data_IF_445689910204
#
_entry.id   IF_445689910204
#
_cell.length_a   1.000
_cell.length_b   1.000
_cell.length_c   1.000
_cell.angle_alpha   90.00
_cell.angle_beta   90.00
_cell.angle_gamma   90.00
#
_symmetry.space_group_name_H-M   'P 1'
#
loop_
_entity.id
_entity.type
_entity.pdbx_description
1 polymer ?
#
# COMPACT_ATOMS: atom_id res chain seq x y z
N UNK A 1 0.17 -10.71 33.00
CA UNK A 1 1.50 -10.09 32.45
C UNK A 1 1.09 -8.79 31.87
N UNK A 2 2.46 -8.21 31.79
CA UNK A 2 2.46 -6.45 31.11
C UNK A 2 1.69 -6.48 29.91
N UNK A 3 0.67 -5.99 29.46
CA UNK A 3 -0.14 -5.68 27.97
C UNK A 3 1.09 -5.16 27.08
N UNK A 4 1.04 -5.48 25.91
CA UNK A 4 1.91 -5.08 24.67
C UNK A 4 1.27 -3.96 24.14
N UNK A 5 2.62 -2.99 24.49
CA UNK A 5 2.32 -1.72 23.79
C UNK A 5 2.33 -1.24 22.63
N UNK A 6 1.54 -1.15 21.53
CA UNK A 6 1.43 -0.71 20.38
C UNK A 6 1.02 0.47 19.97
N UNK A 7 1.67 0.93 19.15
CA UNK A 7 2.23 2.81 18.82
C UNK A 7 1.30 2.04 17.33
N UNK A 8 -0.07 3.15 17.51
CA UNK A 8 -0.79 2.93 15.78
C UNK A 8 -0.39 4.21 15.36
N UNK A 9 0.27 4.04 14.15
CA UNK A 9 1.01 5.35 13.65
C UNK A 9 -0.02 5.42 12.26
N UNK A 10 -0.61 6.84 11.93
CA UNK A 10 -1.45 7.47 11.37
C UNK A 10 -1.57 8.41 10.45
N UNK A 11 -2.13 9.31 9.62
CA UNK A 11 -1.98 10.62 8.89
C UNK A 11 -1.18 10.25 8.10
N UNK A 12 -0.12 11.43 8.33
CA UNK A 12 0.57 11.62 7.65
C UNK A 12 0.59 13.05 6.13
N UNK A 13 1.82 13.13 5.83
CA UNK A 13 1.53 14.41 4.35
C UNK A 13 1.57 13.61 3.19
N UNK A 14 0.29 12.94 2.77
CA UNK A 14 -0.34 12.39 1.60
C UNK A 14 -1.13 12.44 1.42
N UNK A 15 -1.76 12.65 -0.03
CA UNK A 15 -3.28 12.61 -0.41
C UNK A 15 -3.87 11.47 0.11
N UNK A 16 -3.52 10.35 1.06
CA UNK A 16 -4.19 9.16 1.14
C UNK A 16 -4.18 9.53 3.17
N UNK A 17 -4.04 10.46 3.47
CA UNK A 17 -4.11 11.13 5.12
C UNK A 17 -5.39 10.75 5.14
N UNK A 18 -6.31 10.69 4.84
CA UNK A 18 -7.85 10.73 5.45
C UNK A 18 -8.16 8.73 5.59
N UNK A 19 -7.57 8.10 4.68
CA UNK A 19 -7.62 7.12 4.37
C UNK A 19 -6.81 6.12 5.43
N UNK A 20 -5.51 6.63 5.94
CA UNK A 20 -4.94 6.35 7.26
C UNK A 20 -5.46 6.21 8.55
N UNK A 21 -5.99 7.49 8.73
CA UNK A 21 -6.46 7.96 9.77
C UNK A 21 -8.18 7.18 9.66
N UNK A 22 -9.02 6.26 8.71
CA UNK A 22 -10.27 5.39 8.59
C UNK A 22 -9.64 4.12 9.05
N UNK A 23 -8.66 3.73 8.84
CA UNK A 23 -7.89 2.26 8.85
C UNK A 23 -7.37 2.34 10.43
N UNK A 24 -6.78 3.54 10.63
CA UNK A 24 -6.24 3.60 12.24
C UNK A 24 -7.61 2.93 13.16
N UNK A 25 -8.64 4.01 13.07
CA UNK A 25 -9.83 3.65 13.87
C UNK A 25 -10.45 2.27 13.62
N UNK A 26 -10.46 1.92 12.42
CA UNK A 26 -10.44 0.66 12.28
C UNK A 26 -9.86 -0.47 13.11
N UNK A 27 -8.31 -0.43 13.13
CA UNK A 27 -7.41 -1.23 13.78
C UNK A 27 -7.70 -1.01 15.30
N UNK A 28 -7.84 -0.03 15.98
CA UNK A 28 -8.12 0.86 17.28
C UNK A 28 -9.51 -0.05 17.86
N UNK A 29 -10.49 0.22 16.96
CA UNK A 29 -11.80 -0.63 17.31
C UNK A 29 -11.63 -2.43 17.35
N UNK A 30 -10.69 -3.03 17.21
CA UNK A 30 -11.15 -4.22 16.92
C UNK A 30 -9.96 -4.99 17.68
N UNK A 31 -8.52 -4.51 17.66
CA UNK A 31 -7.54 -4.64 18.84
C UNK A 31 -7.75 -5.22 20.00
N UNK A 32 -7.19 -6.44 20.16
CA UNK A 32 -7.18 -7.02 21.81
C UNK A 32 -6.96 -6.06 22.92
N UNK A 33 -7.57 -5.93 23.73
CA UNK A 33 -7.81 -5.12 24.53
C UNK A 33 -7.08 -5.55 25.76
N UNK A 34 -7.55 -7.12 26.25
CA UNK A 34 -6.40 -7.69 26.67
C UNK A 34 -5.17 -8.06 26.80
N UNK A 35 -5.14 -8.08 25.60
CA UNK A 35 -3.41 -8.17 25.26
C UNK A 35 -2.56 -6.97 25.09
N UNK A 36 -3.27 -6.21 24.48
CA UNK A 36 -2.40 -4.68 23.98
C UNK A 36 -3.02 -3.27 24.92
N UNK A 37 -1.57 -2.63 24.63
CA UNK A 37 -2.13 -1.32 24.91
C UNK A 37 -1.99 -0.60 24.02
N UNK A 38 -3.09 0.38 23.69
CA UNK A 38 -3.17 0.76 22.06
C UNK A 38 -2.29 2.64 22.91
N UNK A 39 -1.12 3.00 21.82
CA UNK A 39 -0.67 4.28 22.05
C UNK A 39 -1.35 5.08 20.38
N UNK A 40 -2.11 5.50 20.18
CA UNK A 40 -2.43 6.36 18.89
C UNK A 40 -1.37 7.16 18.47
N UNK A 41 -0.80 7.01 17.11
CA UNK A 41 -0.07 8.51 17.07
C UNK A 41 -0.17 9.00 15.94
N UNK A 42 -0.63 10.24 15.80
CA UNK A 42 -1.20 11.08 14.44
C UNK A 42 0.05 11.88 13.64
N UNK A 43 0.03 12.22 12.56
CA UNK A 43 1.00 12.60 11.61
C UNK A 43 0.35 13.43 10.91
N UNK A 44 0.12 15.49 11.46
CA UNK A 44 -0.88 16.03 10.38
C UNK A 44 0.23 15.80 8.76
N UNK A 45 -0.97 16.91 7.95
CA UNK A 45 -0.28 16.95 6.78
C UNK A 45 0.86 17.89 6.63
N UNK A 46 1.23 18.64 7.48
CA UNK A 46 2.35 19.68 7.72
C UNK A 46 3.35 18.83 8.39
N UNK A 47 3.26 17.61 8.87
CA UNK A 47 4.30 16.91 9.78
C UNK A 47 4.71 17.14 10.86
N UNK A 48 3.61 17.47 11.83
CA UNK A 48 3.99 17.74 12.80
C UNK A 48 3.01 16.42 13.63
N UNK A 49 3.52 15.93 14.80
CA UNK A 49 3.27 14.92 15.53
C UNK A 49 2.71 15.06 16.76
N UNK A 50 1.36 14.13 16.95
CA UNK A 50 0.97 14.21 18.27
C UNK A 50 0.40 12.42 18.55
N UNK A 51 0.67 12.18 20.18
CA UNK A 51 0.00 11.50 20.72
C UNK A 51 -1.56 11.59 21.18
N UNK A 52 -2.36 10.66 20.85
CA UNK A 52 -3.95 10.73 21.51
C UNK A 52 -4.30 9.91 22.84
N UNK A 53 -5.57 10.73 23.15
CA UNK A 53 -5.87 9.43 24.44
C UNK A 53 -6.42 7.98 23.62
N UNK A 54 -6.45 7.27 23.88
CA UNK A 54 -6.88 6.14 23.69
C UNK A 54 -8.46 6.22 24.09
N UNK A 55 -9.45 6.84 23.30
CA UNK A 55 -10.70 6.58 24.06
C UNK A 55 -11.36 5.74 22.52
N UNK A 56 -12.98 5.65 23.31
CA UNK A 56 -14.11 4.70 22.40
C UNK A 56 -14.93 5.53 22.42
N UNK A 57 -15.26 6.14 21.40
CA UNK A 57 -14.74 5.91 20.00
C UNK A 57 -13.32 6.93 19.84
N UNK A 58 -12.70 6.34 18.95
CA UNK A 58 -11.47 7.07 19.16
C UNK A 58 -11.39 8.10 18.14
N UNK A 59 -11.56 8.17 16.66
CA UNK A 59 -12.48 8.80 15.93
C UNK A 59 -13.89 8.76 15.22
N UNK A 60 -14.72 9.95 15.43
CA UNK A 60 -16.08 10.02 15.26
C UNK A 60 -15.75 10.61 13.89
N UNK A 61 -16.48 9.67 12.98
CA UNK A 61 -16.38 9.87 11.49
C UNK A 61 -17.49 11.05 11.36
N UNK A 62 -17.43 12.17 11.38
CA UNK A 62 -18.78 12.81 10.34
C UNK A 62 -18.91 12.58 9.10
N UNK A 63 -20.27 12.39 8.67
CA UNK A 63 -20.53 12.42 7.27
C UNK A 63 -20.47 13.08 6.49
N UNK A 64 -19.67 13.12 5.39
CA UNK A 64 -19.54 14.19 4.32
C UNK A 64 -17.93 15.26 4.46
N UNK A 65 -17.45 14.75 5.82
CA UNK A 65 -16.00 15.12 6.32
C UNK A 65 -15.05 13.81 6.07
N UNK A 66 -13.57 14.32 5.65
CA UNK A 66 -12.35 13.67 5.39
C UNK A 66 -12.09 13.97 7.23
N UNK A 67 -11.68 12.53 7.17
CA UNK A 67 -11.11 13.07 8.70
C UNK A 67 -9.57 13.28 8.48
N UNK A 68 -8.84 14.47 8.89
CA UNK A 68 -7.72 14.92 9.68
C UNK A 68 -7.32 15.06 10.97
N UNK A 69 -5.77 14.95 10.96
CA UNK A 69 -5.52 14.83 12.60
C UNK A 69 -4.94 16.26 12.78
N UNK A 70 -5.65 16.91 13.66
CA UNK A 70 -5.51 18.18 14.00
C UNK A 70 -4.72 18.09 15.67
N UNK A 71 -3.94 19.41 14.92
CA UNK A 71 -3.15 19.65 16.42
C UNK A 71 -3.90 19.61 18.06
N UNK A 72 -4.78 19.36 18.02
CA UNK A 72 -6.29 19.68 19.26
C UNK A 72 -6.78 18.52 19.65
N UNK A 73 -5.83 17.53 19.21
CA UNK A 73 -5.61 15.85 20.05
C UNK A 73 -5.07 16.01 21.09
N UNK A 74 -4.98 15.45 22.19
CA UNK A 74 -4.39 15.79 23.56
C UNK A 74 -2.76 16.08 23.50
N UNK A 75 -2.37 17.42 23.48
CA UNK A 75 -1.10 17.24 23.49
C UNK A 75 -0.34 16.58 24.94
N UNK A 76 0.05 15.53 25.28
CA UNK A 76 1.25 15.07 26.23
C UNK A 76 2.27 16.08 25.90
N UNK A 77 2.55 16.87 26.88
CA UNK A 77 3.67 17.47 26.91
C UNK A 77 5.16 16.86 27.14
N UNK A 78 5.05 15.57 26.30
CA UNK A 78 5.92 14.65 26.24
C UNK A 78 6.07 14.51 24.80
N UNK A 79 7.64 15.01 24.65
CA UNK A 79 7.97 14.21 22.88
C UNK A 79 7.97 12.92 22.59
N UNK A 80 7.21 12.72 21.36
CA UNK A 80 7.22 11.58 21.48
C UNK A 80 8.66 11.52 19.67
N UNK A 81 9.85 10.69 20.74
CA UNK A 81 11.27 10.07 20.43
C UNK A 81 10.70 9.02 20.37
N UNK A 82 11.08 8.42 19.40
CA UNK A 82 11.07 6.95 18.58
C UNK A 82 12.96 6.40 19.87
N UNK A 83 13.70 7.25 20.51
CA UNK A 83 14.85 6.73 20.97
C UNK A 83 14.46 6.29 21.87
N UNK A 84 15.49 5.03 22.31
CA UNK A 84 15.56 4.00 23.60
C UNK A 84 16.31 4.21 24.90
N UNK A 85 16.24 5.79 25.06
CA UNK A 85 16.52 6.22 26.43
C UNK A 85 16.06 7.60 26.51
N UNK A 86 16.10 8.40 27.52
CA UNK A 86 16.16 8.17 29.25
C UNK A 86 14.59 8.20 29.46
N UNK A 87 14.07 7.92 30.71
CA UNK A 87 13.00 6.85 30.79
C UNK A 87 11.43 7.55 31.23
N UNK A 88 11.40 9.01 31.82
CA UNK A 88 10.25 9.43 32.37
C UNK A 88 9.26 9.98 31.87
N UNK A 89 9.48 10.72 30.50
CA UNK A 89 9.01 11.11 30.01
C UNK A 89 8.62 10.98 28.60
N UNK A 90 9.26 9.38 27.87
CA UNK A 90 8.95 8.98 26.90
C UNK A 90 8.19 8.08 26.42
N UNK A 91 6.86 8.24 25.84
CA UNK A 91 6.20 7.02 25.87
C UNK A 91 7.09 5.28 24.56
N UNK A 92 7.59 4.74 25.87
CA UNK A 92 7.64 3.30 25.35
C UNK A 92 6.69 2.12 24.44
N UNK A 93 7.71 1.79 23.35
CA UNK A 93 6.65 1.24 22.73
C UNK A 93 7.71 -0.22 22.15
N UNK A 94 6.29 -1.34 22.66
CA UNK A 94 7.20 -2.59 22.30
C UNK A 94 6.85 -3.08 20.71
N UNK A 95 5.93 -2.32 19.98
CA UNK A 95 5.48 -2.63 18.20
C UNK A 95 4.99 -1.50 17.89
N UNK A 96 5.51 -1.29 16.89
CA UNK A 96 4.75 -0.19 15.81
C UNK A 96 4.15 -0.69 14.30
N UNK A 97 2.55 -0.22 14.63
CA UNK A 97 1.47 -0.46 13.69
C UNK A 97 1.64 0.76 12.31
N UNK A 98 2.39 0.80 11.46
CA UNK A 98 2.28 1.61 10.81
C UNK A 98 1.07 1.72 9.74
N UNK A 99 -0.04 2.52 9.99
CA UNK A 99 -0.98 2.62 8.96
C UNK A 99 -1.32 3.64 7.94
N UNK A 100 0.33 4.39 7.32
CA UNK A 100 0.33 5.45 6.92
C UNK A 100 0.35 4.50 5.09
N UNK A 101 -0.22 5.76 4.30
CA UNK A 101 -0.20 5.07 2.95
C UNK A 101 -0.10 6.19 1.81
N UNK A 102 1.08 5.92 1.04
CA UNK A 102 1.54 6.62 0.02
C UNK A 102 2.75 7.06 0.24
N UNK A 103 3.29 8.20 -0.52
CA UNK A 103 4.58 8.57 0.06
C UNK A 103 4.81 8.91 1.68
N UNK A 104 6.06 9.07 2.22
CA UNK A 104 6.53 8.47 3.54
C UNK A 104 6.14 7.11 4.50
N UNK A 105 4.89 6.59 3.93
CA UNK A 105 4.29 5.41 4.53
C UNK A 105 4.84 4.52 4.10
N UNK A 106 4.17 3.87 2.92
CA UNK A 106 5.05 2.93 1.46
C UNK A 106 6.10 3.01 1.01
N UNK A 107 7.03 3.94 1.15
CA UNK A 107 8.21 4.43 0.32
C UNK A 107 9.69 4.08 1.13
N UNK A 108 9.68 3.17 2.68
CA UNK A 108 10.65 2.97 3.45
C UNK A 108 11.18 4.06 3.91
N UNK A 109 10.92 5.44 4.18
CA UNK A 109 11.17 6.41 4.81
C UNK A 109 10.41 6.06 6.20
N UNK A 110 9.09 6.11 6.34
CA UNK A 110 9.03 6.00 8.12
C UNK A 110 9.79 4.18 8.26
N UNK A 111 9.76 3.38 7.99
CA UNK A 111 10.52 2.40 8.12
C UNK A 111 12.28 2.15 8.64
N UNK A 112 12.52 3.35 7.92
CA UNK A 112 13.92 3.28 8.19
C UNK A 112 14.10 4.13 9.69
N UNK A 113 13.16 4.74 9.83
CA UNK A 113 13.26 5.70 11.12
C UNK A 113 12.55 4.65 12.47
N UNK A 114 11.91 3.67 11.79
CA UNK A 114 11.50 3.11 12.96
C UNK A 114 13.17 2.12 13.09
N UNK A 115 13.64 1.22 12.57
CA UNK A 115 14.79 0.54 12.35
C UNK A 115 15.64 0.98 13.04
N UNK A 116 15.93 2.59 12.34
CA UNK A 116 17.18 3.24 13.55
C UNK A 116 16.52 3.39 14.94
N UNK A 117 16.09 3.06 15.44
CA UNK A 117 15.03 3.12 16.97
C UNK A 117 14.94 1.78 17.53
N UNK A 118 15.45 0.58 16.79
CA UNK A 118 15.51 -0.76 16.93
C UNK A 118 14.37 -0.91 17.76
N UNK A 119 12.75 -0.36 17.52
CA UNK A 119 11.16 -1.21 17.64
C UNK A 119 10.70 -1.80 16.52
N UNK A 120 9.87 -3.10 16.77
CA UNK A 120 9.43 -3.86 15.92
C UNK A 120 8.38 -3.05 15.65
N UNK A 121 8.12 -3.60 14.10
CA UNK A 121 6.86 -2.97 13.02
C UNK A 121 6.11 -3.96 12.27
N UNK A 122 5.15 -3.72 12.22
CA UNK A 122 4.07 -4.41 11.19
C UNK A 122 4.20 -3.83 9.98
N UNK A 123 4.66 -4.83 9.32
CA UNK A 123 4.62 -4.53 7.53
C UNK A 123 6.21 -4.88 6.89
N UNK A 124 6.42 -4.36 5.88
CA UNK A 124 7.65 -4.94 5.12
C UNK A 124 8.65 -3.86 5.48
N UNK A 125 9.73 -3.99 5.06
CA UNK A 125 11.38 -3.61 5.62
C UNK A 125 11.49 -2.59 4.31
N UNK A 126 12.13 -1.17 4.77
CA UNK A 126 12.79 -0.29 3.63
C UNK A 126 12.44 -0.45 2.22
N UNK A 127 13.53 -1.61 1.85
CA UNK A 127 13.79 -1.88 0.51
C UNK A 127 12.77 -2.27 0.06
N UNK A 128 12.14 -3.43 0.78
CA UNK A 128 10.75 -3.57 -0.51
C UNK A 128 9.63 -2.55 0.01
N UNK A 129 9.18 -1.87 0.41
CA UNK A 129 8.64 -0.76 0.76
C UNK A 129 8.86 0.41 -0.32
N UNK A 130 10.60 0.79 -0.22
CA UNK A 130 10.93 1.45 -1.34
C UNK A 130 10.19 0.66 -3.27
N UNK A 131 10.99 -0.45 -3.27
CA UNK A 131 10.65 -1.20 -4.57
C UNK A 131 9.14 -1.34 -4.95
N UNK A 132 8.54 -1.49 -3.75
CA UNK A 132 7.17 -1.61 -4.00
C UNK A 132 6.29 -0.14 -4.28
N UNK A 133 6.96 0.76 -3.49
CA UNK A 133 6.26 2.42 -4.32
C UNK A 133 6.86 2.83 -5.67
N UNK A 134 7.95 2.35 -5.86
CA UNK A 134 8.38 2.43 -7.38
C UNK A 134 7.79 2.09 -8.72
N UNK A 135 6.73 1.92 -9.24
CA UNK A 135 6.40 1.35 -10.16
C UNK A 135 7.68 0.88 -11.29
N UNK A 136 8.31 1.87 -11.76
CA UNK A 136 9.32 1.51 -13.06
C UNK A 136 10.21 0.39 -12.25
N UNK A 137 10.45 0.87 -10.63
CA UNK A 137 12.25 -0.04 -10.42
C UNK A 137 11.01 -1.52 -9.85
N UNK A 138 9.64 -1.86 -9.93
CA UNK A 138 9.52 -3.24 -9.01
C UNK A 138 8.73 -3.94 -10.66
N UNK A 139 8.67 -3.26 -11.59
CA UNK A 139 8.52 -3.76 -12.74
C UNK A 139 9.96 -3.92 -13.78
N UNK A 140 10.84 -3.11 -13.48
CA UNK A 140 12.15 -3.31 -14.09
C UNK A 140 12.44 -4.68 -13.41
N UNK A 141 13.12 -5.14 -11.52
CA UNK A 141 12.84 -5.92 -11.41
C UNK A 141 12.39 -7.07 -11.61
N UNK A 142 11.02 -7.26 -11.68
CA UNK A 142 9.97 -8.40 -12.03
C UNK A 142 10.57 -9.07 -13.35
N UNK A 143 10.46 -8.09 -13.91
CA UNK A 143 10.98 -8.65 -15.99
C UNK A 143 12.24 -8.84 -15.69
N UNK A 144 13.30 -8.55 -15.02
CA UNK A 144 14.45 -9.18 -15.10
C UNK A 144 14.37 -10.55 -14.27
N UNK A 145 13.96 -10.62 -13.57
CA UNK A 145 13.75 -12.40 -12.76
C UNK A 145 12.57 -12.97 -13.28
N UNK A 146 12.09 -12.57 -14.97
CA UNK A 146 11.19 -13.48 -15.57
C UNK A 146 9.73 -13.17 -15.04
N UNK A 147 9.23 -12.67 -13.98
CA UNK A 147 7.70 -12.52 -13.86
C UNK A 147 7.13 -11.64 -14.90
N UNK A 148 5.85 -12.41 -15.41
CA UNK A 148 4.76 -11.28 -16.04
C UNK A 148 4.57 -10.34 -15.51
N UNK A 149 5.31 -9.05 -16.67
CA UNK A 149 4.47 -7.84 -16.29
C UNK A 149 4.18 -7.13 -17.77
N UNK A 150 3.45 -6.37 -17.62
CA UNK A 150 3.11 -5.61 -18.99
C UNK A 150 4.12 -4.48 -19.37
N UNK A 151 4.29 -4.26 -20.67
CA UNK A 151 5.50 -3.63 -21.38
C UNK A 151 5.37 -2.25 -20.77
N UNK A 152 6.46 -1.41 -21.18
CA UNK A 152 6.88 -0.35 -20.07
C UNK A 152 7.76 0.81 -20.66
N UNK A 153 8.05 1.50 -20.45
CA UNK A 153 8.97 2.79 -20.22
C UNK A 153 9.04 4.00 -18.95
N UNK A 154 10.36 3.50 -18.90
CA UNK A 154 10.72 4.21 -17.69
C UNK A 154 11.28 5.88 -18.24
N UNK A 155 10.66 6.83 -17.55
CA UNK A 155 11.02 8.58 -18.22
C UNK A 155 11.93 8.75 -16.77
N UNK A 156 12.95 9.56 -16.73
CA UNK A 156 13.93 10.38 -15.63
C UNK A 156 14.08 11.39 -16.18
N UNK A 157 13.92 12.52 -15.26
CA UNK A 157 13.59 13.97 -15.70
C UNK A 157 14.81 14.99 -16.89
N UNK A 158 16.00 14.08 -16.25
CA UNK A 158 16.62 14.80 -17.18
C UNK A 158 16.50 13.51 -18.54
N UNK A 159 16.51 12.93 -18.48
CA UNK A 159 16.41 12.33 -20.07
C UNK A 159 15.17 12.85 -21.18
N UNK A 160 13.96 13.06 -20.73
CA UNK A 160 13.32 14.15 -21.06
C UNK A 160 13.31 15.32 -21.46
N UNK A 161 13.94 15.87 -20.55
CA UNK A 161 14.61 17.26 -20.85
C UNK A 161 15.44 17.24 -22.06
N UNK A 162 16.31 16.18 -21.94
CA UNK A 162 17.46 16.08 -22.76
C UNK A 162 17.03 15.90 -24.42
N UNK A 163 16.52 14.22 -24.62
CA UNK A 163 16.42 13.86 -25.33
C UNK A 163 14.79 13.28 -25.40
N UNK A 164 14.10 13.99 -25.60
CA UNK A 164 12.85 13.87 -25.81
C UNK A 164 12.11 13.27 -26.65
N UNK A 165 12.61 13.15 -27.74
CA UNK A 165 12.54 12.50 -29.43
C UNK A 165 12.75 11.27 -29.12
N UNK A 166 13.63 10.52 -28.37
CA UNK A 166 14.08 9.31 -28.19
C UNK A 166 12.99 8.52 -27.36
N UNK A 167 12.99 9.31 -26.39
CA UNK A 167 11.52 9.12 -25.48
C UNK A 167 10.32 8.32 -26.35
N UNK A 168 9.76 9.85 -26.60
CA UNK A 168 9.17 9.10 -27.92
C UNK A 168 8.57 8.22 -28.45
N UNK A 169 9.70 7.69 -29.54
CA UNK A 169 9.84 6.46 -29.97
C UNK A 169 9.84 5.40 -29.70
N UNK A 170 10.45 5.43 -28.35
CA UNK A 170 10.66 4.02 -27.27
C UNK A 170 8.84 4.12 -26.94
N UNK A 171 8.69 5.18 -26.74
CA UNK A 171 6.47 5.14 -26.45
C UNK A 171 5.87 4.49 -27.54
N UNK A 172 6.25 4.96 -28.89
CA UNK A 172 6.14 4.26 -29.78
C UNK A 172 5.54 2.91 -30.04
N UNK A 173 6.51 2.01 -29.75
CA UNK A 173 6.94 0.94 -29.29
C UNK A 173 5.72 0.03 -28.97
N UNK A 174 5.41 0.64 -27.47
CA UNK A 174 3.83 0.29 -27.32
C UNK A 174 2.68 0.41 -27.18
N UNK A 175 2.74 0.71 -28.75
CA UNK A 175 0.53 0.39 -29.16
C UNK A 175 0.00 1.62 -28.29
N UNK A 176 -1.01 1.97 -28.63
CA UNK A 176 -1.91 2.48 -27.64
C UNK A 176 -3.02 1.60 -27.54
N UNK A 177 -3.85 1.79 -26.93
CA UNK A 177 -3.60 2.77 -25.68
C UNK A 177 -2.52 2.42 -24.86
N UNK A 178 -1.96 3.29 -24.12
CA UNK A 178 -0.87 3.32 -22.96
C UNK A 178 -1.55 4.50 -21.68
N UNK A 179 -1.20 4.02 -20.97
CA UNK A 179 -1.21 4.34 -19.84
C UNK A 179 0.06 5.25 -19.14
N UNK A 180 -0.37 6.60 -19.13
CA UNK A 180 0.35 7.91 -18.05
C UNK A 180 0.55 7.55 -16.42
N UNK A 181 1.53 7.36 -16.01
CA UNK A 181 1.74 7.42 -14.38
C UNK A 181 2.68 8.38 -13.61
N UNK A 182 2.78 9.08 -12.66
CA UNK A 182 3.95 9.09 -11.51
C UNK A 182 4.01 7.73 -10.77
N UNK A 183 5.68 7.66 -10.96
CA UNK A 183 6.07 6.60 -10.75
C UNK A 183 5.80 6.02 -9.15
N UNK A 184 6.00 6.94 -7.99
CA UNK A 184 5.87 6.77 -6.70
C UNK A 184 4.78 7.71 -6.26
N UNK A 185 3.57 7.72 -7.24
CA UNK A 185 1.96 7.95 -6.66
C UNK A 185 1.02 7.05 -6.64
N UNK A 186 0.95 6.93 -5.29
CA UNK A 186 -0.52 5.87 -5.10
C UNK A 186 -2.06 6.72 -5.39
N UNK A 187 -3.26 6.12 -5.33
CA UNK A 187 -4.62 6.40 -5.33
C UNK A 187 -4.93 7.09 -6.99
N UNK A 188 -3.83 6.57 -7.43
CA UNK A 188 -4.50 6.89 -8.93
C UNK A 188 -4.48 8.51 -9.45
N UNK A 189 -3.42 8.96 -8.40
CA UNK A 189 -3.30 10.51 -8.59
C UNK A 189 -2.10 10.57 -9.91
N UNK A 190 -3.21 11.21 -10.77
CA UNK A 190 -2.16 11.72 -12.44
C UNK A 190 -1.94 10.37 -13.17
N UNK A 191 -2.85 9.22 -13.18
CA UNK A 191 -2.88 8.71 -14.10
C UNK A 191 -3.65 8.70 -14.56
N UNK A 192 -2.98 8.56 -16.54
CA UNK A 192 -3.75 9.02 -17.66
C UNK A 192 -3.99 7.75 -18.74
N UNK A 193 -5.56 7.12 -18.98
CA UNK A 193 -5.22 6.34 -20.11
C UNK A 193 -5.08 7.44 -21.62
N UNK A 194 -4.28 7.13 -22.42
CA UNK A 194 -4.26 7.62 -23.73
C UNK A 194 -4.36 7.15 -25.09
N UNK A 195 -5.43 7.10 -25.53
CA UNK A 195 -5.57 7.17 -27.09
C UNK A 195 -5.17 7.54 -28.10
N UNK A 196 -5.02 8.08 -28.12
CA UNK A 196 -4.00 9.31 -28.96
C UNK A 196 -2.76 9.77 -29.09
N UNK A 197 -1.70 9.26 -29.67
CA UNK A 197 0.00 9.63 -29.82
C UNK A 197 -0.24 11.46 -29.37
N UNK A 198 -0.91 12.45 -30.51
CA UNK A 198 -0.55 13.85 -29.84
C UNK A 198 -0.58 13.89 -28.45
N UNK A 199 -1.65 13.22 -27.63
CA UNK A 199 -1.75 13.25 -26.02
C UNK A 199 -0.65 13.17 -25.53
N UNK A 200 0.55 11.97 -25.29
CA UNK A 200 1.27 11.86 -24.70
C UNK A 200 2.36 12.56 -24.22
N UNK A 201 2.72 13.47 -24.72
CA UNK A 201 3.45 14.54 -24.28
C UNK A 201 2.93 15.80 -23.26
N UNK A 202 1.81 15.66 -23.30
CA UNK A 202 0.92 16.57 -22.38
C UNK A 202 0.72 16.07 -20.97
N UNK A 203 0.27 14.49 -21.23
CA UNK A 203 0.14 14.10 -20.07
C UNK A 203 1.03 13.44 -19.63
N UNK A 204 3.03 13.17 -19.80
CA UNK A 204 3.99 13.09 -19.44
C UNK A 204 4.08 14.50 -18.85
N UNK A 205 4.06 15.42 -19.24
CA UNK A 205 3.85 16.84 -18.07
C UNK A 205 3.58 16.86 -17.19
N UNK A 206 2.23 16.61 -17.18
CA UNK A 206 1.22 16.49 -16.20
C UNK A 206 1.70 15.28 -15.31
N UNK A 207 2.11 13.86 -15.36
CA UNK A 207 2.51 13.34 -14.11
C UNK A 207 3.80 13.77 -13.56
N UNK A 208 4.72 14.62 -14.27
CA UNK A 208 5.86 15.20 -13.97
C UNK A 208 5.74 16.36 -12.86
N UNK A 209 4.53 16.83 -12.96
CA UNK A 209 3.93 17.65 -11.74
C UNK A 209 4.02 16.88 -10.19
N UNK A 210 3.61 15.85 -10.76
CA UNK A 210 3.22 14.66 -9.17
C UNK A 210 4.66 13.78 -8.72
N UNK A 211 5.52 13.51 -9.99
CA UNK A 211 6.88 12.65 -9.44
C UNK A 211 7.85 12.77 -10.60
N UNK A 212 8.77 13.72 -10.92
CA UNK A 212 9.75 13.88 -11.79
C UNK A 212 10.07 12.61 -12.60
N UNK A 213 10.21 11.12 -11.98
CA UNK A 213 10.14 9.85 -12.41
C UNK A 213 8.71 9.77 -12.82
N UNK A 214 8.35 8.76 -14.53
CA UNK A 214 7.29 8.95 -14.94
C UNK A 214 7.56 7.39 -15.35
N UNK A 215 6.13 6.51 -15.34
CA UNK A 215 6.32 5.02 -16.20
C UNK A 215 5.27 5.66 -17.27
N UNK A 216 5.49 4.93 -18.21
CA UNK A 216 4.30 4.98 -19.84
C UNK A 216 3.73 3.16 -19.84
N UNK A 217 3.00 2.72 -19.64
CA UNK A 217 2.91 1.67 -19.69
C UNK A 217 2.14 0.86 -21.02
N UNK A 218 2.00 0.11 -21.86
CA UNK A 218 1.05 -0.69 -22.55
C UNK A 218 -0.41 -0.70 -22.06
N UNK A 219 -1.08 -0.78 -22.89
CA UNK A 219 -2.83 -0.92 -22.12
C UNK A 219 -3.07 -2.68 -22.10
N UNK A 220 -3.24 -2.98 -21.09
CA UNK A 220 -3.87 -4.71 -20.56
C UNK A 220 -5.33 -4.27 -21.19
N UNK A 221 -5.61 -4.44 -22.21
CA UNK A 221 -7.16 -4.03 -22.95
C UNK A 221 -8.29 -5.42 -22.32
N UNK A 222 -8.98 -5.31 -22.35
CA UNK A 222 -10.30 -6.28 -21.69
C UNK A 222 -9.65 -7.22 -20.68
N UNK A 223 -8.78 -6.89 -19.83
CA UNK A 223 -8.26 -7.60 -18.46
C UNK A 223 -9.15 -6.91 -17.45
N UNK A 224 -9.50 -8.30 -16.77
CA UNK A 224 -9.88 -7.97 -15.34
C UNK A 224 -8.62 -7.82 -14.11
N UNK A 225 -9.32 -7.21 -13.11
CA UNK A 225 -8.49 -6.48 -12.25
C UNK A 225 -8.18 -7.56 -10.93
N UNK A 226 -7.57 -8.29 -10.46
CA UNK A 226 -7.51 -9.40 -9.80
C UNK A 226 -6.25 -8.78 -8.80
N UNK A 227 -6.98 -8.54 -6.81
CA UNK A 227 -5.47 -8.38 -5.80
C UNK A 227 -5.97 -9.91 -5.09
N UNK A 228 -4.83 -9.90 -5.01
CA UNK A 228 -4.36 -10.69 -3.84
C UNK A 228 -3.77 -10.67 -2.67
N UNK A 229 -3.93 -11.11 -1.45
CA UNK A 229 -3.40 -10.35 0.03
C UNK A 229 -2.47 -11.50 0.28
N UNK A 230 -1.22 -11.32 0.70
CA UNK A 230 -0.34 -12.28 1.20
C UNK A 230 0.20 -11.65 2.48
N UNK A 231 0.49 -12.32 3.10
CA UNK A 231 1.21 -11.81 4.53
C UNK A 231 2.27 -13.42 5.19
N UNK A 232 3.49 -13.04 5.67
CA UNK A 232 4.66 -13.96 5.61
C UNK A 232 3.66 -15.09 7.06
N UNK A 233 4.06 -16.49 6.59
CA UNK A 233 3.26 -17.18 7.31
C UNK A 233 3.84 -17.64 8.43
N UNK A 234 3.50 -18.59 9.50
CA UNK A 234 4.13 -19.16 10.53
C UNK A 234 5.07 -20.31 10.66
N UNK A 235 4.44 -21.16 9.63
CA UNK A 235 5.24 -22.23 9.31
C UNK A 235 6.70 -21.93 8.37
N UNK A 236 7.84 -21.92 9.03
CA UNK A 236 9.32 -21.87 8.14
C UNK A 236 9.50 -20.13 7.84
N UNK A 237 8.46 -19.59 7.72
CA UNK A 237 8.08 -17.80 7.77
C UNK A 237 8.08 -17.94 6.08
N UNK A 238 7.36 -19.19 5.40
CA UNK A 238 6.74 -18.93 4.20
C UNK A 238 5.32 -18.28 4.24
N UNK A 239 5.24 -17.58 3.44
CA UNK A 239 4.46 -16.58 2.81
C UNK A 239 3.22 -17.43 2.45
N UNK A 240 1.95 -16.85 2.47
CA UNK A 240 0.53 -17.53 2.22
C UNK A 240 -0.32 -15.88 1.71
N UNK A 241 -0.99 -16.77 0.64
CA UNK A 241 -1.84 -16.13 -0.13
C UNK A 241 -3.52 -16.34 0.21
N UNK A 242 -3.85 -14.79 0.17
CA UNK A 242 -5.82 -15.10 0.58
C UNK A 242 -6.02 -15.76 -0.80
N UNK A 243 -7.26 -16.14 -0.41
CA UNK A 243 -8.42 -16.13 -1.80
C UNK A 243 -8.27 -14.50 -2.35
N UNK A 244 -8.56 -14.83 -3.97
CA UNK A 244 -8.25 -13.73 -4.74
C UNK A 244 -9.60 -13.05 -4.44
N UNK A 245 -9.48 -11.84 -5.01
CA UNK A 245 -11.02 -10.67 -4.93
C UNK A 245 -10.49 -10.19 -6.57
N UNK A 246 -11.83 -9.73 -6.81
CA UNK A 246 -12.03 -8.72 -8.58
C UNK A 246 -12.48 -7.23 -8.27
N UNK A 247 -11.86 -6.45 -8.53
CA UNK A 247 -12.68 -5.11 -8.91
C UNK A 247 -13.08 -5.36 -10.00
N UNK A 248 -14.42 -4.81 -10.32
CA UNK A 248 -15.31 -4.80 -11.29
C UNK A 248 -15.82 -2.93 -11.61
N UNK A 249 -14.85 -2.60 -12.62
CA UNK A 249 -15.52 -1.16 -12.66
C UNK A 249 -16.85 -1.02 -13.40
N UNK A 250 -17.68 -0.35 -13.00
CA UNK A 250 -18.91 -0.51 -14.03
C UNK A 250 -18.66 1.29 -14.92
N UNK A 251 -19.55 0.25 -15.84
CA UNK A 251 -19.51 0.61 -17.51
C UNK A 251 -19.15 2.22 -17.57
N UNK A 252 -19.82 3.08 -16.93
CA UNK A 252 -19.40 4.61 -16.93
C UNK A 252 -17.89 5.22 -16.57
N UNK A 253 -17.10 4.19 -16.20
CA UNK A 253 -15.59 4.43 -15.64
C UNK A 253 -14.73 4.07 -16.78
N UNK A 254 -13.45 4.31 -17.05
CA UNK A 254 -12.59 3.41 -17.90
C UNK A 254 -11.54 2.70 -17.25
N UNK A 255 -11.44 3.06 -15.76
CA UNK A 255 -10.34 2.38 -14.61
C UNK A 255 -11.09 3.21 -13.59
N UNK A 256 -10.35 2.34 -12.14
CA UNK A 256 -10.36 2.31 -11.20
C UNK A 256 -9.73 3.65 -10.67
N UNK A 257 -10.29 4.49 -10.15
CA UNK A 257 -9.59 5.71 -9.48
C UNK A 257 -9.61 5.89 -8.20
N UNK A 258 -8.97 7.44 -7.60
CA UNK A 258 -9.53 7.35 -5.98
C UNK A 258 -10.97 8.29 -5.99
N UNK A 259 -11.23 8.64 -6.70
CA UNK A 259 -13.15 8.79 -6.33
C UNK A 259 -13.81 7.58 -7.05
N UNK A 260 -13.83 6.67 -7.31
CA UNK A 260 -14.05 5.61 -7.38
C UNK A 260 -13.38 4.41 -5.96
N UNK A 261 -12.84 4.34 -5.80
CA UNK A 261 -12.13 3.57 -4.68
C UNK A 261 -13.24 4.50 -3.57
N UNK A 262 -13.43 5.17 -2.97
CA UNK A 262 -14.01 5.62 -1.50
C UNK A 262 -14.93 7.22 -1.95
N UNK A 263 -15.47 7.42 -2.83
CA UNK A 263 -15.95 8.81 -2.84
C UNK A 263 -17.86 8.37 -3.51
N UNK A 264 -17.67 7.20 -4.78
CA UNK A 264 -18.93 7.12 -5.60
C UNK A 264 -18.97 4.98 -5.17
N UNK A 265 -20.11 4.80 -5.39
CA UNK A 265 -20.66 3.42 -6.23
C UNK A 265 -19.77 3.00 -7.53
N UNK A 266 -19.12 3.36 -7.98
CA UNK A 266 -18.44 3.34 -9.21
C UNK A 266 -18.08 1.62 -9.29
N UNK A 267 -17.34 1.15 -8.37
CA UNK A 267 -16.70 -0.37 -8.54
C UNK A 267 -17.64 -1.51 -7.72
N UNK A 268 -17.43 -2.62 -8.20
CA UNK A 268 -18.24 -4.20 -7.26
C UNK A 268 -17.20 -4.29 -6.86
N UNK A 269 -16.88 -4.94 -5.86
CA UNK A 269 -15.57 -5.42 -5.09
C UNK A 269 -15.95 -6.53 -4.42
N UNK A 270 -15.72 -8.03 -5.74
CA UNK A 270 -15.84 -9.00 -5.47
C UNK A 270 -15.12 -9.93 -4.79
N UNK A 271 -15.09 -10.33 -3.20
CA UNK A 271 -14.64 -11.13 -2.62
C UNK A 271 -15.71 -12.71 -2.37
N UNK A 272 -15.28 -13.81 -2.29
CA UNK A 272 -14.01 -13.97 -3.42
C UNK A 272 -13.97 -13.99 -4.99
N UNK A 273 -12.86 -13.45 -5.79
CA UNK A 273 -13.24 -13.45 -7.24
C UNK A 273 -13.77 -14.77 -7.87
N UNK A 274 -14.51 -14.83 -8.63
CA UNK A 274 -14.95 -15.93 -9.37
C UNK A 274 -14.05 -16.25 -10.20
N UNK A 275 -13.42 -17.69 -10.25
CA UNK A 275 -12.38 -18.12 -10.98
C UNK A 275 -12.16 -19.52 -11.29
N UNK A 276 -11.79 -20.44 -12.44
CA UNK A 276 -11.12 -21.53 -11.95
C UNK A 276 -10.57 -21.83 -10.93
N UNK A 277 -10.38 -22.74 -10.32
CA UNK A 277 -9.20 -23.42 -9.62
C UNK A 277 -8.19 -23.40 -9.42
N UNK A 278 -7.33 -24.03 -10.89
CA UNK A 278 -6.43 -23.38 -11.95
C UNK A 278 -5.41 -22.10 -11.68
N UNK A 279 -6.29 -21.16 -11.99
CA UNK A 279 -6.04 -19.85 -12.23
C UNK A 279 -6.34 -19.54 -11.12
N UNK A 280 -6.78 -19.43 -9.58
CA UNK A 280 -6.72 -18.83 -8.20
C UNK A 280 -5.08 -19.54 -7.90
N UNK A 281 -5.11 -20.74 -7.82
CA UNK A 281 -3.89 -21.35 -7.34
C UNK A 281 -2.64 -20.61 -8.10
N UNK A 282 -2.58 -20.55 -9.51
CA UNK A 282 -1.33 -20.15 -10.10
C UNK A 282 -1.75 -18.51 -9.85
N UNK A 283 -2.64 -18.01 -9.68
CA UNK A 283 -2.56 -16.10 -9.11
C UNK A 283 -1.90 -16.09 -7.90
N UNK A 284 -2.58 -16.99 -7.05
CA UNK A 284 -1.67 -17.08 -5.26
C UNK A 284 -0.45 -17.47 -5.25
N UNK A 285 0.46 -18.69 -5.76
CA UNK A 285 1.92 -18.31 -6.15
C UNK A 285 2.40 -17.76 -7.02
N UNK A 286 1.94 -16.90 -7.76
CA UNK A 286 2.29 -15.95 -8.34
C UNK A 286 2.56 -14.72 -7.03
N UNK A 287 1.25 -14.01 -6.31
CA UNK A 287 1.50 -13.40 -5.40
C UNK A 287 2.81 -13.69 -4.25
N UNK A 288 2.64 -15.00 -3.78
CA UNK A 288 3.21 -15.79 -2.98
C UNK A 288 5.16 -15.21 -3.63
N UNK A 289 5.18 -15.46 -4.73
CA UNK A 289 6.78 -15.55 -5.44
C UNK A 289 6.82 -14.12 -5.62
N UNK A 290 6.38 -12.85 -5.98
CA UNK A 290 6.41 -11.44 -5.72
C UNK A 290 6.60 -10.89 -4.41
N UNK A 291 6.02 -11.38 -3.31
CA UNK A 291 6.08 -11.17 -2.28
C UNK A 291 7.38 -11.76 -1.94
N UNK A 292 7.91 -12.93 -2.37
CA UNK A 292 9.13 -13.51 -1.81
C UNK A 292 10.43 -12.56 -2.02
N UNK A 293 10.58 -12.38 -4.01
CA UNK A 293 11.38 -12.30 -4.42
C UNK A 293 11.74 -10.60 -3.67
N UNK A 294 10.98 -9.57 -3.31
CA UNK A 294 10.54 -8.39 -3.11
C UNK A 294 11.22 -8.49 -1.56
N UNK A 295 11.18 -9.48 -0.82
CA UNK A 295 11.78 -9.79 0.87
C UNK A 295 10.66 -8.84 1.44
N UNK A 296 9.25 -8.83 0.88
CA UNK A 296 8.40 -8.00 1.81
C UNK A 296 8.13 -8.95 2.97
N UNK A 297 7.69 -8.49 4.30
CA UNK A 297 7.79 -9.30 5.65
C UNK A 297 6.18 -8.71 5.89
N UNK A 298 5.57 -9.22 6.93
CA UNK A 298 4.13 -8.63 7.47
C UNK A 298 3.25 -9.00 6.30
N UNK A 299 3.01 -8.12 5.66
CA UNK A 299 1.76 -7.88 4.57
C UNK A 299 2.04 -7.46 3.48
N UNK A 300 1.45 -7.80 2.18
CA UNK A 300 1.85 -7.21 1.25
C UNK A 300 0.32 -7.27 -0.13
N UNK A 301 -0.61 -6.77 -0.76
CA UNK A 301 -1.54 -6.47 -1.63
C UNK A 301 -0.61 -6.65 -3.12
N UNK A 302 -0.83 -8.09 -3.74
CA UNK A 302 -0.29 -7.89 -5.08
C UNK A 302 -1.87 -7.86 -5.80
N UNK A 303 -1.87 -6.83 -7.22
CA UNK A 303 -2.87 -6.40 -8.02
C UNK A 303 -2.19 -7.20 -9.60
N UNK A 304 -3.16 -7.54 -10.20
CA UNK A 304 -2.87 -8.45 -11.64
C UNK A 304 -4.05 -8.10 -12.35
N UNK A 305 -3.59 -7.97 -14.00
CA UNK A 305 -4.19 -8.14 -14.86
C UNK A 305 -4.49 -9.58 -15.12
N UNK A 306 -5.67 -10.12 -15.61
CA UNK A 306 -6.09 -11.54 -15.85
C UNK A 306 -6.75 -11.32 -17.22
N UNK A 307 -6.11 -11.70 -18.60
CA UNK A 307 -6.61 -10.92 -19.75
C UNK A 307 -7.53 -12.85 -19.97
N UNK A 308 -8.46 -12.24 -20.80
CA UNK A 308 -9.10 -12.98 -21.32
C UNK A 308 -8.87 -14.29 -22.20
N UNK A 309 -7.80 -14.60 -21.88
CA UNK A 309 -6.80 -16.11 -22.78
C UNK A 309 -6.04 -16.81 -21.08
N UNK A 310 -6.96 -16.22 -20.21
CA UNK A 310 -6.09 -16.14 -18.95
C UNK A 310 -4.45 -16.14 -18.31
N UNK A 311 -4.53 -15.25 -19.57
CA UNK A 311 -2.81 -14.92 -18.78
C UNK A 311 -2.39 -14.15 -17.86
N UNK A 312 -1.88 -14.42 -16.52
CA UNK A 312 -1.77 -13.76 -15.21
C UNK A 312 -0.68 -12.54 -15.56
N UNK A 313 -0.71 -10.95 -15.40
CA UNK A 313 0.17 -10.16 -15.52
C UNK A 313 0.12 -9.70 -13.89
N UNK A 314 1.32 -9.29 -13.46
CA UNK A 314 1.89 -8.77 -12.48
C UNK A 314 1.40 -7.40 -12.87
N UNK A 315 0.58 -6.42 -11.92
CA UNK A 315 0.35 -4.86 -12.13
C UNK A 315 1.21 -4.31 -11.36
N UNK A 316 0.92 -4.40 -9.95
CA UNK A 316 1.65 -3.33 -8.59
C UNK A 316 1.79 -4.47 -7.24
N UNK A 317 2.60 -3.85 -6.49
CA UNK A 317 2.57 -4.42 -5.06
C UNK A 317 2.34 -3.11 -4.40
N UNK A 318 1.82 -3.66 -3.07
CA UNK A 318 1.20 -2.45 -2.31
C UNK A 318 1.84 -3.20 -0.65
N UNK A 319 2.89 -2.36 -0.40
CA UNK A 319 3.23 -2.97 0.87
C UNK A 319 2.68 -2.41 2.31
N UNK A 320 1.58 -1.37 2.07
CA UNK A 320 0.78 -1.06 3.35
C UNK A 320 -0.63 -0.83 2.49
N UNK A 321 -1.34 -1.84 2.03
CA UNK A 321 -2.85 -1.50 1.64
C UNK A 321 -3.93 -1.11 2.24
N UNK A 322 -4.96 -0.18 1.82
CA UNK A 322 -5.97 0.03 2.85
C UNK A 322 -6.32 -0.88 4.00
N UNK A 323 -6.64 -0.77 5.00
CA UNK A 323 -6.74 -1.53 6.30
C UNK A 323 -7.71 -1.21 7.21
N UNK A 324 -8.33 -0.70 6.17
CA UNK A 324 -10.32 -0.57 7.34
C UNK A 324 -10.99 -1.83 6.96
N UNK A 325 -11.77 -1.91 7.94
CA UNK A 325 -13.17 -3.45 7.55
C UNK A 325 -13.56 -3.63 6.18
N UNK A 326 -13.53 -2.50 5.38
CA UNK A 326 -14.17 -2.63 4.05
C UNK A 326 -12.96 -2.86 3.19
N UNK A 327 -11.91 -2.82 3.39
CA UNK A 327 -10.93 -2.79 2.64
C UNK A 327 -10.56 -4.11 1.66
N UNK A 328 -9.97 -4.52 0.82
CA UNK A 328 -9.80 -5.49 0.04
C UNK A 328 -9.49 -6.43 0.79
N UNK A 329 -7.93 -6.20 1.63
CA UNK A 329 -7.01 -6.90 2.34
C UNK A 329 -7.72 -7.52 3.20
N UNK A 330 -7.69 -7.03 3.81
CA UNK A 330 -9.00 -7.64 5.35
C UNK A 330 -10.03 -8.70 5.33
N UNK A 331 -10.83 -8.19 3.88
CA UNK A 331 -12.19 -9.17 3.21
C UNK A 331 -11.34 -10.12 3.11
N UNK A 332 -10.59 -10.22 1.86
CA UNK A 332 -9.65 -11.25 1.53
C UNK A 332 -9.19 -12.10 2.63
N UNK A 333 -9.07 -12.02 3.68
CA UNK A 333 -8.49 -13.02 4.79
C UNK A 333 -9.54 -13.32 5.53
N UNK A 334 -10.53 -12.45 5.31
CA UNK A 334 -11.87 -12.87 6.33
C UNK A 334 -12.59 -13.84 5.05
N UNK A 335 -12.50 -14.07 4.17
CA UNK A 335 -12.92 -14.54 2.97
C UNK A 335 -11.92 -16.25 2.82
N UNK A 336 -10.87 -15.97 3.63
CA UNK A 336 -9.88 -16.93 3.85
C UNK A 336 -10.13 -17.53 5.37
N UNK A 337 -10.95 -17.25 5.87
CA UNK A 337 -11.25 -18.09 7.09
C UNK A 337 -10.39 -16.86 8.41
N UNK A 338 -9.74 -15.90 8.16
CA UNK A 338 -9.06 -14.95 8.98
C UNK A 338 -9.52 -13.98 9.21
N UNK A 339 -10.43 -13.84 10.79
CA UNK A 339 -11.06 -12.63 10.92
C UNK A 339 -10.53 -11.21 10.91
N UNK A 340 -10.61 -10.24 11.09
CA UNK A 340 -10.19 -8.92 11.07
C UNK A 340 -9.53 -8.69 12.22
N UNK A 341 -10.25 -8.82 13.38
CA UNK A 341 -9.73 -8.85 15.01
C UNK A 341 -7.99 -9.83 15.11
N UNK A 342 -8.46 -10.98 14.41
CA UNK A 342 -7.43 -12.20 14.53
C UNK A 342 -6.59 -11.47 13.29
N UNK A 343 -6.39 -11.36 12.36
CA UNK A 343 -5.58 -10.86 11.62
C UNK A 343 -4.61 -10.11 12.32
N UNK A 344 -5.49 -8.56 12.59
CA UNK A 344 -4.45 -7.22 13.23
C UNK A 344 -3.26 -8.52 14.10
N UNK A 345 -4.20 -8.90 15.55
CA UNK A 345 -3.07 -9.48 15.93
C UNK A 345 -2.41 -10.57 15.27
N UNK A 346 -2.82 -11.44 14.62
CA UNK A 346 -1.33 -12.05 13.52
C UNK A 346 0.01 -11.10 13.09
N UNK A 347 -0.43 -10.00 12.90
CA UNK A 347 0.39 -9.01 11.95
C UNK A 347 1.59 -8.54 13.31
N UNK A 348 0.46 -8.24 14.42
CA UNK A 348 1.43 -7.72 15.67
C UNK A 348 2.39 -8.33 16.30
N UNK A 349 2.08 -9.88 16.19
CA UNK A 349 2.80 -11.18 17.00
C UNK A 349 3.50 -11.54 15.74
N UNK A 350 3.80 -11.47 14.20
CA UNK A 350 4.86 -11.75 13.33
C UNK A 350 5.83 -10.41 13.70
N UNK A 351 4.97 -9.43 13.72
CA UNK A 351 5.99 -7.90 13.98
C UNK A 351 6.79 -8.34 15.34
N UNK A 352 6.63 -8.23 16.32
CA UNK A 352 7.29 -9.02 17.19
C UNK A 352 8.36 -10.23 17.35
N UNK A 353 7.66 -11.11 16.95
CA UNK A 353 8.55 -12.44 16.46
C UNK A 353 9.61 -12.11 15.83
N UNK A 354 9.99 -11.24 14.55
CA UNK A 354 11.24 -10.79 13.95
C UNK A 354 12.01 -10.17 14.42
N UNK A 355 13.36 -11.00 14.19
CA UNK A 355 14.50 -10.28 15.20
C UNK A 355 14.65 -8.62 14.36
N UNK A 356 15.08 -7.79 15.15
CA UNK A 356 15.36 -6.35 15.07
C UNK A 356 16.79 -6.16 14.41
N UNK A 357 16.80 -5.53 12.97
CA UNK A 357 18.10 -4.83 12.09
C UNK A 357 19.31 -6.12 11.84
N UNK A 358 20.38 -6.08 11.08
CA UNK A 358 20.72 -6.41 10.79
C UNK A 358 21.84 -7.69 11.59
N UNK A 359 21.11 -9.50 11.95
CA UNK A 359 21.90 -10.20 12.48
C UNK A 359 22.69 -11.74 11.43
#
# INVERSE_FOLDING_TARGET
MEKIRVGILFGGRSSEHAISCISANSIINVIDRDKYEVVPIGITTDNSWAVFEDKKPFLTLSKGELPEVTQTGIQTNKPVTFSKFPPDELISLDVIFPVLHGPYGEDGTIQGLIDLHAIAFVGSGVLASAIGMDKTTSKALLKTAGFPVGDFVTILDAQWKNDKQNILKEIEKLGLPVFVKPARAGSSLGIQKIKEASQIESAIEQARVHDKRVIVEASIENAREIECAVITGEEKKQSRASLPAEIIVKKDHEFYDFEAKYMDDSAELVVPAQLDKKIQADLQLLATRVFDYFNCEGLARVDFFLTKDNEIIVNEINTMPGFTSISMFPRMWEASGLKYDELVDYLIQEALNRPIGLH
#
